data_IF_496279013810
#
_entry.id   IF_496279013810
#
_cell.length_a   1.000
_cell.length_b   1.000
_cell.length_c   1.000
_cell.angle_alpha   90.00
_cell.angle_beta   90.00
_cell.angle_gamma   90.00
#
_symmetry.space_group_name_H-M   'P 1'
#
loop_
_entity.id
_entity.type
_entity.pdbx_description
1 polymer ?
#
# COMPACT_ATOMS: atom_id res chain seq x y z
N UNK A 1 13.66 -58.92 58.72
CA UNK A 1 14.12 -58.42 57.57
C UNK A 1 12.72 -57.83 56.94
N UNK A 2 12.79 -56.04 56.90
CA UNK A 2 11.32 -55.29 56.22
C UNK A 2 11.66 -55.10 54.95
N UNK A 3 11.28 -55.65 53.22
CA UNK A 3 11.05 -55.10 52.49
C UNK A 3 10.41 -53.34 52.57
N UNK A 4 10.46 -52.62 52.47
CA UNK A 4 10.13 -51.41 51.83
C UNK A 4 9.95 -51.16 50.53
N UNK A 5 8.29 -51.08 49.86
CA UNK A 5 8.47 -50.75 48.36
C UNK A 5 8.29 -49.45 48.57
N UNK A 6 9.03 -48.47 47.90
CA UNK A 6 8.91 -47.22 47.10
C UNK A 6 8.23 -46.80 45.98
N UNK A 7 6.98 -46.85 46.76
CA UNK A 7 6.13 -46.23 45.15
C UNK A 7 6.58 -44.86 44.66
N UNK A 8 7.09 -44.69 43.18
CA UNK A 8 7.93 -43.83 42.41
C UNK A 8 6.00 -43.18 41.65
N UNK A 9 5.54 -42.42 42.49
CA UNK A 9 4.28 -41.58 41.67
C UNK A 9 4.81 -40.37 40.41
N UNK A 10 4.83 -40.60 39.62
CA UNK A 10 5.37 -40.13 37.72
C UNK A 10 3.97 -38.61 38.13
N UNK A 11 4.16 -37.92 38.06
CA UNK A 11 3.25 -36.79 37.80
C UNK A 11 3.60 -36.41 36.44
N UNK A 12 2.41 -36.27 35.66
CA UNK A 12 3.06 -36.08 34.09
C UNK A 12 1.92 -34.54 34.19
N UNK A 13 2.96 -33.70 34.17
CA UNK A 13 2.41 -32.29 33.85
C UNK A 13 1.49 -32.22 32.47
N UNK A 14 0.56 -32.36 31.93
CA UNK A 14 0.10 -32.40 30.84
C UNK A 14 0.03 -30.29 30.93
N UNK A 15 1.19 -30.37 29.93
CA UNK A 15 1.09 -28.44 29.17
C UNK A 15 -0.31 -28.38 28.36
N UNK A 16 -1.39 -27.88 28.85
CA UNK A 16 -2.47 -27.73 27.53
C UNK A 16 -1.24 -26.20 27.14
N UNK A 17 -1.45 -26.49 26.25
CA UNK A 17 -0.79 -24.79 25.26
C UNK A 17 -2.78 -24.26 25.35
N UNK A 18 -2.75 -23.28 25.39
CA UNK A 18 -3.97 -22.35 24.87
C UNK A 18 -4.05 -22.35 23.38
N UNK A 19 -4.73 -22.21 22.99
CA UNK A 19 -4.80 -22.11 20.96
C UNK A 19 -4.30 -20.48 21.14
N UNK A 20 -3.79 -20.35 20.71
CA UNK A 20 -3.09 -18.90 20.21
C UNK A 20 -4.03 -18.29 19.34
N UNK A 21 -4.79 -17.42 19.81
CA UNK A 21 -5.70 -16.71 18.69
C UNK A 21 -5.06 -15.90 17.75
N UNK A 22 -5.71 -15.99 16.46
CA UNK A 22 -5.41 -15.83 15.19
C UNK A 22 -5.37 -14.20 15.43
N UNK A 23 -4.66 -13.55 15.66
CA UNK A 23 -4.87 -12.29 15.19
C UNK A 23 -5.64 -11.75 13.77
N UNK A 24 -6.59 -11.19 14.17
CA UNK A 24 -7.31 -10.59 12.99
C UNK A 24 -6.63 -9.68 12.03
N UNK A 25 -6.68 -9.74 10.52
CA UNK A 25 -6.07 -8.59 9.77
C UNK A 25 -7.13 -7.19 10.48
N UNK A 26 -5.86 -6.50 10.32
CA UNK A 26 -6.99 -4.89 10.55
C UNK A 26 -5.76 -3.96 9.97
N UNK A 27 -6.68 -3.03 9.25
CA UNK A 27 -5.84 -1.53 8.40
C UNK A 27 -6.26 -0.45 9.16
N UNK A 28 -5.81 0.16 9.71
CA UNK A 28 -6.00 1.71 10.13
C UNK A 28 -5.60 2.73 9.60
N UNK A 29 -5.90 3.92 9.56
CA UNK A 29 -5.75 5.05 9.15
C UNK A 29 -6.16 6.27 10.15
N UNK A 30 -4.81 6.79 10.84
CA UNK A 30 -4.45 8.15 11.22
C UNK A 30 -4.17 9.52 10.37
N UNK A 31 -4.51 10.23 10.84
CA UNK A 31 -4.49 11.82 11.02
C UNK A 31 -4.46 12.45 11.95
N UNK A 32 -3.26 13.20 12.64
CA UNK A 32 -3.17 13.84 13.65
C UNK A 32 -3.19 15.27 13.76
N UNK A 33 -3.18 15.80 12.24
CA UNK A 33 -3.26 17.25 12.29
C UNK A 33 -4.75 17.15 11.28
N UNK A 34 -5.48 18.57 11.70
CA UNK A 34 -6.37 18.58 10.71
C UNK A 34 -6.87 19.25 9.22
N UNK A 35 -5.00 19.81 8.74
CA UNK A 35 -5.01 20.13 7.41
C UNK A 35 -4.83 18.63 6.94
N UNK A 36 -4.58 17.72 7.17
CA UNK A 36 -4.36 16.23 6.07
C UNK A 36 -5.25 15.59 5.98
N UNK A 37 -6.41 15.91 7.57
CA UNK A 37 -8.03 15.06 6.56
C UNK A 37 -8.46 15.43 4.98
N UNK A 38 -8.86 13.91 4.44
CA UNK A 38 -9.13 14.02 3.16
C UNK A 38 -8.16 14.60 2.36
N UNK A 39 -6.60 14.76 2.75
CA UNK A 39 -5.81 14.53 1.72
C UNK A 39 -4.77 13.27 1.75
N UNK A 40 -4.53 13.11 2.90
CA UNK A 40 -3.66 11.58 2.95
C UNK A 40 -3.49 11.07 4.71
N UNK A 41 -2.97 10.05 5.06
CA UNK A 41 -3.40 9.43 6.10
C UNK A 41 -1.70 10.06 6.63
N UNK A 42 -1.29 10.12 7.60
CA UNK A 42 0.11 10.57 8.04
C UNK A 42 0.95 9.40 8.81
N UNK A 43 -0.12 8.31 9.46
CA UNK A 43 0.30 6.86 9.44
C UNK A 43 -0.70 5.90 8.81
N UNK A 44 -0.31 4.69 8.34
CA UNK A 44 -1.64 3.85 8.27
C UNK A 44 -0.72 2.25 9.07
N UNK A 45 -1.48 1.83 9.93
CA UNK A 45 -1.35 0.37 11.02
C UNK A 45 -1.70 -0.53 9.81
N UNK A 46 -0.76 -2.00 10.07
CA UNK A 46 -1.48 -3.26 10.05
C UNK A 46 -0.83 -4.24 10.62
N UNK A 47 -1.93 -4.93 11.32
CA UNK A 47 -2.21 -5.81 12.02
C UNK A 47 -2.19 -6.98 11.49
N UNK A 48 -1.62 -8.13 11.93
CA UNK A 48 -2.19 -9.95 11.77
C UNK A 48 -1.57 -10.16 10.56
N UNK A 49 -1.66 -11.29 10.03
CA UNK A 49 -1.31 -11.88 9.19
C UNK A 49 -1.93 -11.18 7.62
N UNK A 50 -0.98 -11.07 6.40
CA UNK A 50 -1.44 -10.34 4.95
C UNK A 50 -0.43 -10.62 3.69
N UNK A 51 -0.74 -10.54 2.91
CA UNK A 51 -0.35 -10.38 1.72
C UNK A 51 0.18 -8.98 1.34
N UNK A 52 1.59 -8.51 1.73
CA UNK A 52 1.98 -7.47 0.96
C UNK A 52 2.50 -7.85 -0.85
N UNK A 53 1.63 -6.80 -1.30
CA UNK A 53 1.85 -6.14 -2.87
C UNK A 53 2.85 -4.78 -3.18
N UNK A 54 3.86 -4.71 -3.36
CA UNK A 54 4.44 -4.39 -4.06
C UNK A 54 4.57 -3.67 -5.56
N UNK A 55 3.89 -2.41 -5.44
CA UNK A 55 4.11 -2.41 -7.67
C UNK A 55 5.43 -1.31 -8.02
N UNK A 56 6.02 -1.37 -8.71
CA UNK A 56 7.01 -0.32 -9.33
C UNK A 56 6.55 0.69 -9.69
N UNK A 57 7.32 1.79 -9.64
CA UNK A 57 6.71 3.14 -9.75
C UNK A 57 6.04 3.21 -11.26
N UNK A 58 5.01 3.57 -11.59
CA UNK A 58 3.77 3.63 -12.30
C UNK A 58 3.39 5.23 -12.90
N UNK A 59 4.16 5.30 -14.20
CA UNK A 59 3.62 6.57 -14.93
C UNK A 59 2.98 6.62 -16.30
N UNK A 60 3.46 7.53 -17.28
CA UNK A 60 2.38 7.48 -18.39
C UNK A 60 2.92 6.23 -19.88
N UNK A 61 3.98 5.77 -19.59
CA UNK A 61 4.33 4.59 -19.97
C UNK A 61 3.21 3.66 -21.05
N UNK A 62 3.36 3.29 -22.38
CA UNK A 62 2.25 3.06 -23.14
C UNK A 62 2.80 1.53 -23.21
N UNK A 63 1.63 0.78 -22.14
CA UNK A 63 1.74 -0.78 -21.73
C UNK A 63 1.86 -1.68 -23.12
N UNK A 64 1.47 -0.80 -24.13
CA UNK A 64 1.26 -1.68 -25.46
C UNK A 64 2.43 -1.48 -26.49
N UNK A 65 3.27 -0.64 -25.82
CA UNK A 65 4.47 0.29 -26.27
C UNK A 65 5.67 -0.63 -26.84
N UNK A 66 6.97 -0.30 -27.35
CA UNK A 66 7.92 -0.79 -26.94
C UNK A 66 9.25 -0.54 -25.90
N UNK A 67 8.22 0.36 -25.05
CA UNK A 67 9.13 0.63 -23.95
C UNK A 67 9.86 1.98 -24.05
N UNK A 68 9.49 2.89 -23.17
CA UNK A 68 10.01 4.30 -23.12
C UNK A 68 8.86 5.33 -24.21
N UNK A 69 8.18 4.18 -24.57
CA UNK A 69 6.95 5.45 -25.50
C UNK A 69 5.85 6.23 -24.19
N UNK A 70 6.33 6.99 -23.94
CA UNK A 70 4.98 7.97 -23.19
C UNK A 70 4.08 8.56 -23.80
N UNK A 71 2.91 8.10 -23.17
CA UNK A 71 1.53 8.66 -23.27
C UNK A 71 1.00 9.81 -22.75
N UNK A 72 0.03 10.71 -23.00
CA UNK A 72 -0.54 12.09 -22.89
C UNK A 72 0.67 13.12 -22.66
N UNK A 73 2.30 12.78 -23.74
CA UNK A 73 2.80 14.01 -23.12
C UNK A 73 2.07 15.60 -22.80
N UNK A 74 3.56 16.07 -22.25
CA UNK A 74 2.21 17.59 -22.39
C UNK A 74 1.51 17.37 -21.43
N UNK A 75 0.62 16.65 -21.03
CA UNK A 75 -1.18 16.68 -20.23
C UNK A 75 -1.00 15.75 -18.81
N UNK A 76 -0.13 16.42 -17.71
CA UNK A 76 -0.27 16.13 -16.40
C UNK A 76 -1.25 15.60 -15.89
N UNK A 77 -2.45 15.78 -15.98
CA UNK A 77 -3.42 15.57 -15.74
C UNK A 77 -3.77 14.06 -16.44
N UNK A 78 -3.94 13.64 -17.78
CA UNK A 78 -3.85 12.79 -18.52
C UNK A 78 -2.66 11.99 -18.23
N UNK A 79 -2.07 12.26 -18.04
CA UNK A 79 -0.97 11.55 -17.26
C UNK A 79 -1.14 10.46 -16.09
N UNK A 80 -1.94 11.69 -15.29
CA UNK A 80 -1.69 10.81 -13.73
C UNK A 80 -3.05 9.72 -13.46
N UNK A 81 -4.06 10.23 -14.07
CA UNK A 81 -5.43 9.75 -14.30
C UNK A 81 -4.52 8.18 -15.32
N UNK A 82 -4.42 7.82 -16.17
CA UNK A 82 -3.71 6.58 -16.71
C UNK A 82 -2.72 6.44 -15.78
N UNK A 83 -1.97 6.84 -15.12
CA UNK A 83 -1.19 6.21 -14.27
C UNK A 83 -1.75 5.41 -13.11
N UNK A 84 -2.73 6.32 -12.18
CA UNK A 84 -3.95 5.42 -11.43
C UNK A 84 -4.53 4.09 -11.93
N UNK A 85 -5.09 4.61 -13.41
CA UNK A 85 -5.37 3.53 -13.61
C UNK A 85 -4.69 2.32 -14.12
N UNK A 86 -3.51 1.89 -14.33
CA UNK A 86 -2.77 1.30 -14.24
C UNK A 86 -2.54 0.31 -13.03
N UNK A 87 -2.44 1.54 -12.08
CA UNK A 87 -2.25 1.09 -10.44
C UNK A 87 -3.60 0.35 -9.87
N UNK A 88 -4.54 0.75 -10.27
CA UNK A 88 -6.01 0.26 -9.78
C UNK A 88 -6.05 -1.68 -10.54
N UNK A 89 -5.89 -1.65 -11.99
CA UNK A 89 -5.80 -2.69 -12.54
C UNK A 89 -4.26 -3.53 -11.69
N UNK A 90 -3.35 -3.34 -11.54
CA UNK A 90 -2.26 -3.88 -10.84
C UNK A 90 -2.73 -4.33 -9.61
N UNK A 91 -3.26 -3.63 -8.92
CA UNK A 91 -3.89 -4.49 -7.29
C UNK A 91 -4.72 -5.28 -7.50
N UNK A 92 -5.84 -5.18 -8.55
CA UNK A 92 -6.86 -6.11 -8.91
C UNK A 92 -6.81 -7.65 -9.26
N UNK A 93 -5.60 -7.59 -10.02
CA UNK A 93 -4.71 -8.99 -10.60
C UNK A 93 -4.59 -9.59 -9.50
N UNK A 94 -3.69 -8.60 -8.50
CA UNK A 94 -3.50 -9.18 -7.09
C UNK A 94 -4.30 -9.41 -6.28
N UNK A 95 -5.66 -9.30 -6.45
CA UNK A 95 -6.77 -9.37 -5.56
C UNK A 95 -7.17 -8.34 -4.17
N UNK A 96 -6.59 -7.06 -5.01
CA UNK A 96 -6.58 -5.99 -4.03
C UNK A 96 -7.15 -4.33 -4.59
N UNK A 97 -7.11 -3.59 -4.10
CA UNK A 97 -8.30 -2.37 -4.62
C UNK A 97 -7.63 -1.41 -3.78
N UNK A 98 -7.84 -0.06 -4.46
CA UNK A 98 -7.36 1.16 -3.89
C UNK A 98 -7.30 1.49 -2.49
N UNK A 99 -8.31 0.54 -1.70
CA UNK A 99 -8.77 0.59 -0.43
C UNK A 99 -7.46 0.09 0.33
N UNK A 100 -7.09 -0.76 -0.27
CA UNK A 100 -5.46 -1.82 0.45
C UNK A 100 -4.19 -1.26 0.35
N UNK A 101 -4.62 0.21 -0.55
CA UNK A 101 -2.88 0.62 -0.07
C UNK A 101 -2.26 1.16 1.22
N UNK A 102 -1.24 0.70 1.33
CA UNK A 102 -0.70 1.54 3.13
C UNK A 102 0.21 2.62 2.95
N UNK A 103 1.09 2.49 2.07
CA UNK A 103 1.54 3.61 1.30
C UNK A 103 1.67 3.83 -0.50
N UNK A 104 1.91 5.22 -0.40
CA UNK A 104 2.32 5.95 -1.53
C UNK A 104 3.19 6.70 -1.65
N UNK A 105 4.14 6.89 -2.52
CA UNK A 105 5.01 8.05 -2.96
C UNK A 105 4.57 8.13 -4.23
N UNK A 106 4.67 9.66 -4.68
CA UNK A 106 4.66 10.17 -6.12
C UNK A 106 5.74 11.31 -6.04
N UNK A 107 6.18 11.09 -7.44
CA UNK A 107 7.39 12.02 -7.89
C UNK A 107 6.65 13.00 -8.71
N UNK A 108 6.63 14.21 -8.91
CA UNK A 108 7.06 14.98 -10.09
C UNK A 108 7.84 15.74 -10.34
N UNK A 109 7.65 15.83 -11.64
CA UNK A 109 9.00 16.83 -12.76
C UNK A 109 8.89 18.12 -12.20
N UNK A 110 7.43 18.76 -11.69
CA UNK A 110 7.58 20.32 -11.50
C UNK A 110 6.37 20.71 -9.90
N UNK A 111 7.01 21.56 -9.21
CA UNK A 111 5.78 21.52 -7.64
C UNK A 111 4.26 22.06 -8.56
N UNK A 112 4.36 22.94 -9.59
CA UNK A 112 3.71 23.63 -10.11
C UNK A 112 1.97 22.60 -10.63
N UNK A 113 2.56 21.09 -10.64
CA UNK A 113 1.29 20.23 -11.03
C UNK A 113 0.78 19.91 -9.75
N UNK A 114 1.30 19.74 -8.24
CA UNK A 114 0.63 19.79 -6.66
C UNK A 114 -0.64 19.70 -6.84
N UNK A 115 -1.09 20.93 -7.14
CA UNK A 115 -2.89 21.17 -7.43
C UNK A 115 -3.93 20.13 -8.09
N UNK A 116 -3.02 19.51 -9.23
CA UNK A 116 -3.62 19.03 -10.38
C UNK A 116 -3.65 17.68 -10.02
N UNK A 117 -2.46 17.14 -9.14
CA UNK A 117 -2.14 15.71 -9.04
C UNK A 117 -3.26 15.45 -7.66
N UNK A 118 -3.38 16.48 -6.36
CA UNK A 118 -4.47 16.70 -5.72
C UNK A 118 -5.50 16.40 -6.14
N UNK A 119 -6.32 17.00 -7.18
CA UNK A 119 -7.50 16.88 -7.86
C UNK A 119 -7.81 15.28 -8.48
N UNK A 120 -6.24 15.06 -9.13
CA UNK A 120 -6.55 13.91 -10.07
C UNK A 120 -6.50 12.53 -8.78
N UNK A 121 -5.88 12.43 -7.60
CA UNK A 121 -5.81 11.50 -6.24
C UNK A 121 -7.48 11.74 -5.73
N UNK A 122 -8.15 12.75 -5.55
CA UNK A 122 -9.48 12.65 -4.71
C UNK A 122 -10.06 12.43 -5.56
N UNK A 123 -10.37 12.42 -7.29
CA UNK A 123 -11.12 11.85 -8.03
C UNK A 123 -10.92 10.07 -8.06
N UNK A 124 -9.76 10.09 -7.69
CA UNK A 124 -9.81 8.58 -8.15
C UNK A 124 -9.80 7.99 -7.03
N UNK A 125 -9.93 8.04 -6.02
CA UNK A 125 -9.82 7.54 -4.44
C UNK A 125 -10.86 7.81 -3.96
N UNK A 126 -11.97 8.92 -4.23
CA UNK A 126 -13.43 9.06 -4.27
C UNK A 126 -13.66 9.07 -2.35
N UNK A 127 -14.24 8.44 -2.08
CA UNK A 127 -14.76 8.23 -0.76
C UNK A 127 -13.59 7.08 0.03
N UNK A 128 -12.66 6.54 -0.93
CA UNK A 128 -11.69 5.46 -0.04
C UNK A 128 -10.91 6.16 0.69
N UNK A 129 -10.67 6.23 2.03
CA UNK A 129 -9.59 6.54 2.44
C UNK A 129 -8.02 6.48 2.23
N UNK A 130 -7.47 7.49 1.99
CA UNK A 130 -6.11 7.82 1.41
C UNK A 130 -4.83 7.30 2.17
N UNK A 131 -4.00 6.66 1.53
CA UNK A 131 -3.13 6.24 2.36
C UNK A 131 -1.91 6.80 3.06
N UNK A 132 -1.08 6.59 3.69
CA UNK A 132 0.23 7.31 4.13
C UNK A 132 0.68 7.75 2.71
N UNK A 133 1.49 9.03 2.96
CA UNK A 133 1.97 9.66 1.64
C UNK A 133 2.97 10.52 1.69
N UNK A 134 4.13 10.21 0.72
CA UNK A 134 4.97 11.37 0.31
C UNK A 134 5.10 12.08 -0.84
N UNK A 135 5.22 12.91 -1.04
CA UNK A 135 5.13 13.98 -2.26
C UNK A 135 6.79 14.24 -2.72
N UNK A 136 7.10 13.97 -3.91
CA UNK A 136 8.74 14.65 -3.75
C UNK A 136 8.35 15.46 -5.52
N UNK A 137 9.46 16.38 -5.68
CA UNK A 137 9.34 17.04 -6.66
C UNK A 137 10.79 16.77 -7.16
N UNK A 138 11.29 16.10 -8.37
CA UNK A 138 12.58 15.73 -9.25
C UNK A 138 12.96 15.94 -10.27
N UNK A 139 14.26 16.34 -10.34
CA UNK A 139 14.49 16.70 -11.69
C UNK A 139 14.07 16.30 -13.17
N UNK A 140 13.98 14.72 -13.43
CA UNK A 140 13.34 14.37 -13.94
C UNK A 140 12.98 13.13 -13.71
N UNK A 141 11.78 11.96 -14.61
CA UNK A 141 11.20 10.66 -14.33
C UNK A 141 12.78 10.18 -15.57
N UNK A 142 11.81 8.49 -15.42
CA UNK A 142 12.98 7.45 -15.79
C UNK A 142 12.87 8.12 -17.40
N UNK A 143 12.23 8.21 -18.35
CA UNK A 143 11.60 8.69 -19.98
C UNK A 143 11.32 10.20 -20.07
N UNK A 144 11.53 10.58 -21.59
CA UNK A 144 11.63 12.08 -21.73
C UNK A 144 10.29 11.69 -21.81
N UNK A 145 9.38 12.98 -21.03
CA UNK A 145 7.71 13.58 -21.22
C UNK A 145 7.02 12.79 -20.04
N UNK A 146 7.85 11.80 -19.02
CA UNK A 146 6.95 11.72 -17.80
C UNK A 146 6.81 12.72 -17.30
N UNK A 147 5.75 13.29 -16.76
CA UNK A 147 5.19 14.34 -15.80
C UNK A 147 5.21 14.27 -14.08
N UNK A 148 4.17 12.66 -14.33
CA UNK A 148 4.09 11.94 -12.92
C UNK A 148 4.56 10.75 -13.05
N UNK A 149 5.07 10.11 -11.65
CA UNK A 149 4.98 8.68 -11.38
C UNK A 149 4.77 8.23 -10.23
N UNK A 150 3.90 7.33 -9.72
CA UNK A 150 3.21 6.74 -8.84
C UNK A 150 4.02 5.35 -7.91
N UNK A 151 4.91 5.17 -6.91
CA UNK A 151 4.86 4.20 -6.14
C UNK A 151 3.84 3.64 -5.00
N UNK A 152 3.18 2.29 -4.99
CA UNK A 152 2.36 2.07 -3.72
C UNK A 152 2.60 1.04 -3.62
N UNK A 153 2.77 0.49 -1.94
CA UNK A 153 2.47 -0.76 -1.39
C UNK A 153 1.10 -0.76 -0.87
N UNK A 154 0.47 -1.85 -1.19
CA UNK A 154 -0.37 -2.52 -0.25
C UNK A 154 -0.75 -3.99 0.32
N UNK A 155 -1.46 -3.87 1.10
CA UNK A 155 -1.76 -5.42 2.16
C UNK A 155 -2.79 -5.33 2.10
N UNK A 156 -2.92 -6.55 1.81
CA UNK A 156 -4.33 -7.85 1.53
C UNK A 156 -4.06 -8.64 3.23
N UNK A 157 -5.44 -9.02 3.61
CA UNK A 157 -5.66 -10.43 4.60
C UNK A 157 -4.92 -11.69 3.94
N UNK A 158 -4.98 -12.52 4.19
CA UNK A 158 -4.16 -13.56 3.61
C UNK A 158 -5.73 -14.59 3.50
N UNK A 159 -6.05 -14.96 2.47
CA UNK A 159 -7.60 -15.92 2.42
C UNK A 159 -7.15 -17.39 2.80
#
# INVERSE_FOLDING_TARGET
>A
MRMICAVLAAIACLSMSAPASAQSFEKKNYNYSEWTKGRFSEAVTVTGPGKMIFLAGVGAEDENGKGGDILHKGDFTAQCKYSFDKIKRALEKNGATLGDIVKMVSYLTDVRFQPDFGKCRQETFGSTPMPAHTLLTISQLAWPGMLVEVDVTAMVPLK
#
